data_IF_985187198740
#
_entry.id   IF_985187198740
#
_cell.length_a   1.000
_cell.length_b   1.000
_cell.length_c   1.000
_cell.angle_alpha   90.00
_cell.angle_beta   90.00
_cell.angle_gamma   90.00
#
_symmetry.space_group_name_H-M   'P 1'
#
loop_
_entity.id
_entity.type
_entity.pdbx_description
1 polymer ?
#
# COMPACT_ATOMS: atom_id res chain seq x y z
N UNK A 1 -13.28 15.55 -43.03
CA UNK A 1 -12.69 15.04 -41.48
C UNK A 1 -13.59 14.11 -40.64
N UNK A 2 -12.51 12.66 -41.11
CA UNK A 2 -13.18 11.53 -40.33
C UNK A 2 -13.13 11.75 -38.46
N UNK A 3 -14.01 11.83 -37.83
CA UNK A 3 -13.53 11.71 -36.16
C UNK A 3 -12.73 10.77 -35.84
N UNK A 4 -11.76 10.48 -35.55
CA UNK A 4 -11.06 9.08 -35.16
C UNK A 4 -11.67 8.99 -33.86
N UNK A 5 -12.38 8.14 -33.71
CA UNK A 5 -13.37 7.28 -32.27
C UNK A 5 -11.97 6.81 -31.91
N UNK A 6 -10.94 7.48 -31.30
CA UNK A 6 -9.88 6.69 -30.25
C UNK A 6 -10.77 5.69 -29.45
N UNK A 7 -10.82 4.25 -30.07
CA UNK A 7 -11.13 3.25 -29.35
C UNK A 7 -10.54 2.98 -28.10
N UNK A 8 -11.14 2.85 -26.86
CA UNK A 8 -11.14 3.07 -25.93
C UNK A 8 -9.88 1.56 -25.20
N UNK A 9 -8.92 1.60 -26.13
CA UNK A 9 -8.22 0.19 -25.50
C UNK A 9 -7.79 0.13 -23.95
N UNK A 10 -8.38 -0.41 -23.44
CA UNK A 10 -8.80 -0.82 -22.17
C UNK A 10 -6.99 -1.69 -22.24
N UNK A 11 -6.32 -0.79 -22.07
CA UNK A 11 -4.79 -1.20 -21.74
C UNK A 11 -4.34 -1.40 -20.18
N UNK A 12 -4.93 -2.41 -19.33
CA UNK A 12 -4.36 -2.74 -17.89
C UNK A 12 -3.37 -2.17 -17.55
N UNK A 13 -2.98 -1.12 -16.98
CA UNK A 13 -2.11 -0.42 -16.64
C UNK A 13 -0.91 -1.30 -15.86
N UNK A 14 0.03 -1.01 -15.80
CA UNK A 14 0.90 -2.02 -14.93
C UNK A 14 1.25 -1.71 -13.51
N UNK A 15 0.74 -2.59 -12.50
CA UNK A 15 0.83 -2.77 -11.30
C UNK A 15 2.21 -1.78 -10.81
N UNK A 16 2.11 -0.38 -10.23
CA UNK A 16 3.20 0.12 -10.29
C UNK A 16 3.67 -0.21 -8.58
N UNK A 17 4.31 -1.48 -8.21
CA UNK A 17 4.81 -1.98 -7.09
C UNK A 17 5.51 -1.00 -6.46
N UNK A 18 6.53 -0.33 -7.44
CA UNK A 18 7.42 0.42 -7.04
C UNK A 18 7.09 1.73 -6.07
N UNK A 19 5.89 2.50 -6.32
CA UNK A 19 5.31 3.13 -6.35
C UNK A 19 4.49 3.23 -5.12
N UNK A 20 3.50 2.24 -5.27
CA UNK A 20 3.41 1.32 -3.94
C UNK A 20 3.97 0.99 -2.59
N UNK A 21 5.25 0.57 -2.66
CA UNK A 21 6.10 0.40 -2.10
C UNK A 21 6.70 1.64 -1.51
N UNK A 22 6.89 2.80 -2.11
CA UNK A 22 7.03 4.07 -1.48
C UNK A 22 6.22 4.61 -1.20
N UNK A 23 5.20 4.40 -1.55
CA UNK A 23 4.09 5.33 -0.81
C UNK A 23 3.84 4.85 0.86
N UNK A 24 3.90 3.23 0.94
CA UNK A 24 3.25 2.34 1.70
C UNK A 24 4.51 2.53 2.66
N UNK A 25 5.41 2.59 2.35
CA UNK A 25 6.89 2.46 3.26
C UNK A 25 7.27 4.17 3.76
N UNK A 26 6.53 5.15 3.26
CA UNK A 26 6.94 6.60 3.54
C UNK A 26 5.90 6.89 4.89
N UNK A 27 4.74 6.55 4.65
CA UNK A 27 3.41 6.40 5.31
C UNK A 27 3.59 5.79 6.88
N UNK A 28 3.75 4.59 6.38
CA UNK A 28 4.38 3.77 7.30
C UNK A 28 5.34 4.26 8.61
N UNK A 29 6.43 4.83 8.08
CA UNK A 29 7.66 5.09 8.78
C UNK A 29 7.35 6.58 9.16
N UNK A 30 5.97 7.45 8.96
CA UNK A 30 5.27 8.56 9.27
C UNK A 30 4.39 8.30 10.29
N UNK A 31 3.93 7.03 10.65
CA UNK A 31 2.97 7.05 11.27
C UNK A 31 3.49 6.47 12.53
N UNK A 32 4.65 5.67 12.37
CA UNK A 32 5.50 4.72 13.25
C UNK A 32 6.05 5.71 13.89
N UNK A 33 6.33 6.98 13.35
CA UNK A 33 7.46 7.96 13.70
C UNK A 33 6.28 8.91 14.63
N UNK A 34 5.10 8.86 14.38
CA UNK A 34 3.91 9.67 14.85
C UNK A 34 3.45 9.06 16.32
N UNK A 35 3.48 7.90 16.25
CA UNK A 35 2.87 6.93 17.39
C UNK A 35 4.09 6.50 18.31
N UNK A 36 5.35 6.43 17.92
CA UNK A 36 6.62 6.77 18.50
C UNK A 36 6.95 7.89 19.76
N UNK A 37 6.39 9.16 18.99
CA UNK A 37 6.31 10.28 19.83
C UNK A 37 5.45 10.36 20.80
N UNK A 38 4.04 9.98 20.62
CA UNK A 38 3.05 9.80 20.85
C UNK A 38 3.42 9.10 22.57
N UNK A 39 3.87 7.31 22.16
CA UNK A 39 4.21 6.40 23.49
C UNK A 39 5.59 6.65 23.92
N UNK A 40 6.52 7.54 23.82
CA UNK A 40 7.99 8.33 24.37
C UNK A 40 8.51 7.24 23.83
N UNK A 41 8.36 6.20 22.73
CA UNK A 41 9.41 4.61 22.31
C UNK A 41 10.75 5.82 21.54
N UNK A 42 12.00 5.65 21.83
CA UNK A 42 13.33 5.97 20.95
C UNK A 42 13.10 5.30 19.68
N UNK A 43 13.17 6.05 18.29
CA UNK A 43 12.97 5.27 17.49
C UNK A 43 14.87 5.48 16.62
N UNK A 44 15.38 4.36 16.13
CA UNK A 44 16.33 4.53 15.71
C UNK A 44 16.68 6.09 14.43
N UNK A 45 17.41 6.37 14.05
CA UNK A 45 17.82 7.64 13.23
C UNK A 45 17.84 7.28 11.94
N UNK A 46 18.59 5.84 11.81
CA UNK A 46 18.55 5.17 10.43
C UNK A 46 17.28 4.64 10.29
N UNK A 47 16.62 5.16 8.85
CA UNK A 47 15.54 4.58 8.16
C UNK A 47 15.61 2.91 7.77
N UNK A 48 16.85 2.09 7.67
CA UNK A 48 17.17 0.78 7.53
C UNK A 48 16.90 0.19 8.69
N UNK A 49 17.25 0.24 10.03
CA UNK A 49 16.88 0.16 11.13
C UNK A 49 15.27 0.06 11.92
N UNK A 50 14.75 1.61 11.48
CA UNK A 50 13.73 1.63 11.65
C UNK A 50 12.47 0.62 11.01
N UNK A 51 12.79 0.27 9.65
CA UNK A 51 12.14 -0.56 9.10
C UNK A 51 12.15 -1.93 9.51
N UNK A 52 13.34 -2.57 10.28
CA UNK A 52 13.13 -3.92 10.49
C UNK A 52 13.13 -4.28 12.03
N UNK A 53 12.51 -3.08 12.64
CA UNK A 53 12.76 -2.57 13.94
C UNK A 53 11.10 -3.25 14.20
N UNK A 54 11.46 -3.90 15.17
CA UNK A 54 9.74 -4.83 15.66
C UNK A 54 9.10 -3.37 16.53
N UNK A 55 7.64 -3.12 15.58
CA UNK A 55 7.49 -2.54 15.94
C UNK A 55 5.59 -2.56 15.72
N UNK A 56 4.95 -2.83 16.86
CA UNK A 56 3.47 -3.85 16.38
C UNK A 56 2.93 -2.21 15.42
N UNK A 57 2.27 -3.05 14.23
CA UNK A 57 1.79 -1.64 13.75
C UNK A 57 -0.14 -2.22 13.37
N UNK A 58 -0.65 -1.79 14.42
CA UNK A 58 -2.31 -1.73 14.52
C UNK A 58 -2.79 -1.81 13.18
N UNK A 59 -3.87 -2.43 12.97
CA UNK A 59 -5.09 -2.80 11.59
C UNK A 59 -5.49 -1.29 11.36
N UNK A 60 -5.32 -0.24 12.58
CA UNK A 60 -6.10 1.05 12.32
C UNK A 60 -5.33 1.56 11.29
N UNK A 61 -3.97 1.95 11.55
CA UNK A 61 -2.76 2.66 10.76
C UNK A 61 -2.78 1.82 9.89
N UNK A 62 -2.64 0.45 9.28
CA UNK A 62 -2.40 0.06 8.16
C UNK A 62 -3.52 0.81 7.03
N UNK A 63 -5.18 0.54 7.85
CA UNK A 63 -6.13 1.38 7.12
C UNK A 63 -5.96 2.55 6.20
N UNK A 64 -5.36 3.71 6.94
CA UNK A 64 -5.19 4.90 7.12
C UNK A 64 -4.49 5.22 5.86
N UNK A 65 -3.33 4.11 6.15
CA UNK A 65 -2.28 4.55 5.22
C UNK A 65 -2.61 3.35 3.69
N UNK A 66 -3.75 2.91 3.65
CA UNK A 66 -4.16 2.38 2.28
C UNK A 66 -4.79 3.34 1.36
N UNK A 67 -5.82 4.21 2.06
CA UNK A 67 -6.22 5.42 1.82
C UNK A 67 -5.44 6.50 0.78
N UNK A 68 -4.26 6.30 0.91
CA UNK A 68 -2.43 6.56 0.34
C UNK A 68 -2.92 5.92 -0.70
N UNK A 69 -2.71 4.78 -0.60
CA UNK A 69 -2.83 4.06 -2.23
C UNK A 69 -3.96 3.97 -2.74
N UNK A 70 -4.97 4.04 -2.55
CA UNK A 70 -6.52 4.12 -3.57
C UNK A 70 -6.11 4.94 -4.59
N UNK A 71 -5.16 6.52 -4.54
CA UNK A 71 -5.29 7.19 -5.32
C UNK A 71 -3.96 6.56 -6.63
N UNK A 72 -3.22 5.55 -5.94
CA UNK A 72 -1.91 5.11 -7.10
C UNK A 72 -2.21 4.17 -7.54
N UNK A 73 -3.38 2.65 -6.98
CA UNK A 73 -3.51 2.23 -7.69
C UNK A 73 -5.27 2.52 -8.43
N UNK A 74 -5.54 3.29 -8.32
CA UNK A 74 -7.19 3.72 -8.86
C UNK A 74 -8.25 2.87 -8.40
N UNK A 75 -8.54 2.32 -7.52
CA UNK A 75 -9.35 1.09 -6.82
C UNK A 75 -9.36 1.64 -5.54
N UNK A 76 -10.55 1.24 -4.35
CA UNK A 76 -10.43 1.43 -3.35
C UNK A 76 -9.59 0.46 -2.56
N UNK A 77 -8.64 1.01 -1.78
CA UNK A 77 -7.83 -0.65 -1.43
C UNK A 77 -8.54 -0.73 0.42
N UNK A 78 -9.02 -1.99 0.33
CA UNK A 78 -10.08 -2.13 1.44
C UNK A 78 -8.85 -2.88 2.62
N UNK A 79 -9.44 -3.03 3.94
CA UNK A 79 -9.03 -3.97 4.64
C UNK A 79 -8.75 -5.45 4.42
N UNK A 80 -8.98 -5.94 3.02
CA UNK A 80 -8.46 -7.20 2.55
C UNK A 80 -7.41 -7.10 2.16
N UNK A 81 -6.65 -6.02 2.33
CA UNK A 81 -5.32 -5.65 1.37
C UNK A 81 -3.96 -5.88 2.65
N UNK A 82 -5.01 -6.33 3.84
CA UNK A 82 -3.97 -6.23 5.21
C UNK A 82 -4.51 -7.40 6.05
N UNK A 83 -3.51 -7.93 6.34
CA UNK A 83 -3.10 -9.01 7.49
C UNK A 83 -4.51 -8.62 9.00
N UNK A 84 -5.41 -9.84 9.13
CA UNK A 84 -5.89 -9.72 10.55
C UNK A 84 -4.74 -9.83 11.63
N UNK A 85 -4.72 -9.00 12.91
CA UNK A 85 -3.61 -8.51 13.28
C UNK A 85 -2.99 -7.93 13.60
N UNK A 86 -2.52 -7.40 12.65
CA UNK A 86 -1.82 -6.00 12.44
C UNK A 86 -0.21 -6.69 11.82
N UNK A 87 0.84 -6.02 11.73
CA UNK A 87 2.32 -6.38 11.79
C UNK A 87 3.28 -6.09 12.47
N UNK A 88 4.06 -7.19 12.54
CA UNK A 88 5.33 -6.77 13.73
C UNK A 88 6.93 -5.66 13.53
N UNK A 89 6.66 -5.33 12.13
CA UNK A 89 7.51 -4.40 11.56
C UNK A 89 7.29 -3.72 10.14
N UNK A 90 7.93 -2.93 9.69
CA UNK A 90 7.64 -1.79 8.32
C UNK A 90 7.83 -2.85 7.57
N UNK A 91 8.59 -3.56 7.61
CA UNK A 91 9.36 -4.69 6.51
C UNK A 91 7.99 -5.53 5.77
N UNK A 92 7.79 -6.00 6.92
CA UNK A 92 6.83 -7.31 6.88
C UNK A 92 5.50 -6.46 6.36
N UNK A 93 5.34 -5.60 6.77
CA UNK A 93 3.60 -4.80 6.40
C UNK A 93 4.54 -4.81 5.16
N UNK A 94 5.17 -3.89 4.59
CA UNK A 94 5.14 -3.59 3.20
C UNK A 94 5.50 -5.07 2.27
N UNK A 95 5.79 -6.02 3.01
CA UNK A 95 5.85 -6.84 1.62
C UNK A 95 4.76 -7.75 1.73
N UNK A 96 3.90 -7.84 2.83
CA UNK A 96 2.18 -8.30 2.90
C UNK A 96 1.46 -7.90 1.99
N UNK A 97 1.59 -6.35 2.11
CA UNK A 97 0.68 -5.65 1.58
C UNK A 97 1.00 -5.46 0.12
N UNK A 98 1.61 -5.34 -0.37
CA UNK A 98 1.90 -4.78 -1.51
C UNK A 98 1.89 -6.23 -2.57
N UNK A 99 2.20 -7.67 -1.87
CA UNK A 99 1.61 -8.63 -2.13
C UNK A 99 0.49 -9.06 -2.47
N UNK A 100 -0.73 -8.47 -1.47
CA UNK A 100 -1.49 -8.95 -1.46
C UNK A 100 -2.85 -7.57 -2.43
N UNK A 101 -2.37 -6.39 -2.44
CA UNK A 101 -2.58 -5.50 -3.55
C UNK A 101 -2.08 -5.75 -4.53
N UNK A 102 -0.98 -6.67 -5.09
CA UNK A 102 -0.90 -7.06 -6.31
C UNK A 102 -2.23 -7.95 -7.12
N UNK A 103 -2.36 -9.06 -6.02
CA UNK A 103 -3.12 -9.71 -6.60
C UNK A 103 -4.83 -9.09 -6.44
N UNK A 104 -5.38 -7.94 -5.67
CA UNK A 104 -6.15 -7.26 -5.73
C UNK A 104 -6.62 -6.83 -7.11
N UNK A 105 -5.31 -6.37 -6.98
CA UNK A 105 -5.11 -5.21 -8.62
C UNK A 105 -5.49 -6.42 -9.90
N UNK A 106 -4.76 -7.66 -9.75
CA UNK A 106 -4.69 -8.53 -10.67
C UNK A 106 -6.48 -8.87 -10.92
N UNK A 107 -6.78 -8.90 -10.07
CA UNK A 107 -8.38 -9.53 -10.08
C UNK A 107 -9.11 -8.44 -10.50
N UNK A 108 -8.99 -7.27 -10.20
CA UNK A 108 -10.06 -6.00 -10.41
C UNK A 108 -9.62 -5.85 -12.13
N UNK A 109 -8.66 -5.41 -12.14
CA UNK A 109 -8.53 -5.92 -13.41
C UNK A 109 -8.68 -6.99 -14.82
N UNK A 110 -8.45 -7.84 -14.21
CA UNK A 110 -9.40 -9.15 -14.75
C UNK A 110 -10.48 -9.08 -15.25
N UNK A 111 -11.46 -8.75 -14.16
CA UNK A 111 -12.44 -8.99 -14.04
C UNK A 111 -13.28 -7.65 -14.79
N UNK A 112 -12.23 -6.83 -14.85
CA UNK A 112 -13.23 -5.94 -16.27
C UNK A 112 -12.80 -6.04 -17.52
N UNK A 113 -11.21 -7.02 -17.62
CA UNK A 113 -11.31 -7.85 -18.81
C UNK A 113 -12.29 -8.36 -19.43
N UNK A 114 -13.05 -9.30 -18.61
CA UNK A 114 -14.13 -10.37 -18.56
C UNK A 114 -15.34 -9.38 -18.95
N UNK A 115 -15.95 -8.10 -18.58
CA UNK A 115 -17.47 -7.50 -18.45
C UNK A 115 -17.60 -7.38 -19.49
#
# INVERSE_FOLDING_TARGET
MPIELDEPTITIPKYPADEVREVLTGELITSVKDLSDIQGIVLPTEKKELVVKTLHIDSHTLVEILCSLDPVVGFEVGQEALRPGGYDSIEEAVIDVTARLEKLWAEHYAKKVKA
#
